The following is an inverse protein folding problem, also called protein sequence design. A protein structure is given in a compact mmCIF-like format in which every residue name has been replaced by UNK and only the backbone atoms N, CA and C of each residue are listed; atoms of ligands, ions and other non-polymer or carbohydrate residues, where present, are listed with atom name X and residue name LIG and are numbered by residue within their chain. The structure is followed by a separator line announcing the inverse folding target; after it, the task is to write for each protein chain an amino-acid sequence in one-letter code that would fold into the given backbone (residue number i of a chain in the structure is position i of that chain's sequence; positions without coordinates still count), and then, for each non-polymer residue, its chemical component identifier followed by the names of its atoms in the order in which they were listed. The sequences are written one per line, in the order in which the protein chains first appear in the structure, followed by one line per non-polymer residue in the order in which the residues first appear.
data_IF_487949321101
#
_entry.id   IF_487949321101
#
_cell.length_a   1.000
_cell.length_b   1.000
_cell.length_c   1.000
_cell.angle_alpha   90.00
_cell.angle_beta   90.00
_cell.angle_gamma   90.00
#
_symmetry.space_group_name_H-M   'P 1'
#
loop_
_entity.id
_entity.type
_entity.pdbx_description
1 polymer ?
#
# COMPACT_ATOMS: atom_id res chain seq x y z
N UNK A 1 -42.65 -41.53 -38.93
CA UNK A 1 -42.94 -40.68 -37.96
C UNK A 1 -41.54 -39.74 -37.92
N UNK A 2 -41.65 -38.01 -38.12
CA UNK A 2 -41.06 -37.28 -37.82
C UNK A 2 -39.64 -37.02 -37.77
N UNK A 3 -38.93 -36.28 -39.07
CA UNK A 3 -38.10 -35.09 -38.94
C UNK A 3 -36.67 -35.23 -38.23
N UNK A 4 -35.90 -34.62 -39.55
CA UNK A 4 -35.59 -33.18 -40.23
C UNK A 4 -35.02 -32.13 -39.44
N UNK A 5 -33.71 -32.04 -39.62
CA UNK A 5 -33.24 -30.92 -39.80
C UNK A 5 -32.25 -30.62 -40.33
N UNK A 6 -31.09 -29.73 -41.34
CA UNK A 6 -30.46 -29.54 -41.72
C UNK A 6 -30.00 -28.23 -40.88
N UNK A 7 -28.69 -27.74 -39.98
CA UNK A 7 -28.45 -26.27 -40.23
C UNK A 7 -26.77 -26.27 -39.95
N UNK A 8 -25.82 -25.58 -41.25
CA UNK A 8 -24.87 -25.14 -40.80
C UNK A 8 -25.04 -24.45 -39.20
N UNK A 9 -23.66 -24.52 -39.00
CA UNK A 9 -23.15 -23.65 -37.49
C UNK A 9 -22.15 -22.76 -37.59
N UNK A 10 -22.49 -21.22 -38.31
CA UNK A 10 -21.77 -20.25 -38.41
C UNK A 10 -21.07 -20.29 -37.10
N UNK A 11 -19.92 -20.03 -37.06
CA UNK A 11 -19.30 -19.56 -35.72
C UNK A 11 -19.04 -18.10 -35.73
N UNK A 12 -19.95 -17.25 -35.50
CA UNK A 12 -19.47 -15.82 -35.04
C UNK A 12 -19.59 -15.58 -33.29
N UNK A 13 -18.70 -14.78 -33.03
CA UNK A 13 -18.42 -14.44 -31.72
C UNK A 13 -19.65 -14.67 -30.81
N UNK A 14 -18.65 -15.52 -29.43
CA UNK A 14 -19.36 -15.46 -28.02
C UNK A 14 -18.27 -16.28 -27.05
N UNK A 15 -17.24 -15.19 -26.62
CA UNK A 15 -17.50 -14.53 -25.18
C UNK A 15 -17.75 -16.04 -23.98
N UNK A 16 -15.74 -15.43 -23.47
CA UNK A 16 -15.71 -15.67 -22.13
C UNK A 16 -15.90 -17.52 -21.65
N UNK A 17 -15.34 -18.68 -21.97
CA UNK A 17 -15.33 -19.54 -21.71
C UNK A 17 -15.44 -19.58 -20.29
N UNK A 18 -16.23 -20.14 -19.76
CA UNK A 18 -16.22 -20.39 -18.27
C UNK A 18 -15.09 -21.42 -17.84
N UNK A 19 -14.89 -20.95 -16.69
CA UNK A 19 -14.14 -22.18 -15.72
C UNK A 19 -15.07 -22.68 -14.55
N UNK A 20 -15.26 -23.79 -14.77
CA UNK A 20 -15.72 -24.30 -13.63
C UNK A 20 -14.82 -24.64 -12.69
N UNK A 21 -15.15 -24.44 -11.53
CA UNK A 21 -14.18 -24.58 -10.01
C UNK A 21 -14.74 -25.16 -8.89
N UNK A 22 -15.86 -26.07 -9.24
CA UNK A 22 -16.81 -26.99 -7.68
C UNK A 22 -15.29 -27.73 -7.04
N UNK A 23 -14.70 -27.34 -5.98
CA UNK A 23 -13.97 -27.84 -5.46
C UNK A 23 -14.27 -27.26 -3.76
N UNK A 24 -14.79 -27.96 -3.36
CA UNK A 24 -14.99 -28.34 -2.12
C UNK A 24 -13.71 -28.87 -1.62
N UNK A 25 -13.08 -28.15 -0.80
CA UNK A 25 -11.96 -28.61 0.45
C UNK A 25 -11.81 -27.82 1.45
N UNK A 26 -12.58 -27.98 2.83
CA UNK A 26 -11.92 -27.24 3.83
C UNK A 26 -10.22 -27.60 4.45
N UNK A 27 -9.85 -26.90 4.36
CA UNK A 27 -8.31 -26.40 5.14
C UNK A 27 -7.46 -25.86 4.67
N UNK A 28 -6.69 -25.44 4.96
CA UNK A 28 -5.64 -24.86 4.43
C UNK A 28 -5.13 -23.59 3.61
N UNK A 29 -5.09 -22.15 3.69
CA UNK A 29 -4.46 -20.84 2.87
C UNK A 29 -3.33 -20.97 2.58
N UNK A 30 -3.11 -21.88 1.36
CA UNK A 30 -1.50 -21.77 0.50
C UNK A 30 -1.70 -19.81 0.08
N UNK A 31 -0.80 -19.42 0.58
CA UNK A 31 -0.80 -17.73 -0.31
C UNK A 31 0.17 -18.30 -1.73
N UNK A 32 -0.50 -17.95 -2.16
CA UNK A 32 -0.15 -17.71 -4.17
C UNK A 32 0.40 -16.36 -3.93
N UNK A 33 1.70 -16.33 -3.95
CA UNK A 33 2.70 -15.08 -4.13
C UNK A 33 2.87 -15.33 -5.59
N UNK A 34 2.12 -14.87 -6.49
CA UNK A 34 1.93 -14.17 -7.81
C UNK A 34 2.12 -12.84 -7.83
N UNK A 35 3.34 -12.52 -8.15
CA UNK A 35 3.36 -10.93 -8.70
C UNK A 35 2.65 -10.63 -10.32
N UNK A 36 1.82 -9.87 -9.30
CA UNK A 36 0.84 -8.93 -10.19
C UNK A 36 0.87 -7.68 -10.12
N UNK A 37 1.60 -7.10 -10.83
CA UNK A 37 1.22 -5.42 -10.81
C UNK A 37 0.14 -5.23 -10.85
N UNK A 38 -1.26 -5.68 -10.12
CA UNK A 38 -2.20 -5.14 -10.57
C UNK A 38 -2.91 -3.85 -9.91
N UNK A 39 -3.67 -2.95 -10.69
CA UNK A 39 -3.81 -1.61 -10.51
C UNK A 39 -4.68 -1.71 -9.62
N UNK A 40 -5.03 -1.82 -8.41
CA UNK A 40 -6.02 -1.28 -7.40
C UNK A 40 -5.61 -2.44 -5.76
N UNK A 41 -4.44 -3.28 -5.89
CA UNK A 41 -3.94 -4.01 -4.75
C UNK A 41 -3.70 -2.90 -3.62
N UNK A 42 -5.01 -2.91 -2.60
CA UNK A 42 -5.25 -2.42 -1.24
C UNK A 42 -4.63 -2.79 -0.71
N UNK A 43 -3.17 -2.29 0.05
CA UNK A 43 -2.26 -3.07 1.18
C UNK A 43 -3.30 -3.53 1.98
N UNK A 44 -2.92 -4.98 2.82
CA UNK A 44 -3.53 -5.62 3.66
C UNK A 44 -2.67 -4.56 4.95
N UNK A 45 -3.42 -5.04 6.15
CA UNK A 45 -2.91 -4.43 7.34
C UNK A 45 -1.37 -4.67 7.43
N UNK A 46 -1.21 -6.02 7.71
CA UNK A 46 -0.05 -6.62 7.87
C UNK A 46 0.87 -5.95 6.64
N UNK A 47 0.97 -5.50 5.71
CA UNK A 47 1.45 -4.92 4.50
C UNK A 47 1.52 -3.19 4.97
N UNK A 48 0.55 -2.98 5.61
CA UNK A 48 0.81 -1.47 5.99
C UNK A 48 1.89 -1.18 6.96
N UNK A 49 1.96 -2.24 8.27
CA UNK A 49 2.03 -2.13 9.14
C UNK A 49 3.86 -2.35 8.97
N UNK A 50 4.57 -3.14 8.19
CA UNK A 50 5.79 -3.48 7.92
C UNK A 50 6.12 -1.86 6.85
N UNK A 51 5.46 -1.67 5.71
CA UNK A 51 5.92 -0.30 5.41
C UNK A 51 5.88 0.83 6.44
N UNK A 52 4.90 0.89 7.84
CA UNK A 52 5.45 1.94 8.66
C UNK A 52 6.49 1.69 9.71
N UNK A 53 7.14 0.19 10.00
CA UNK A 53 7.93 -0.25 10.35
C UNK A 53 8.98 -0.34 9.76
N UNK A 54 9.32 -0.23 8.93
CA UNK A 54 10.21 0.28 7.41
C UNK A 54 10.55 1.76 7.73
N UNK A 55 9.51 2.33 7.69
CA UNK A 55 9.80 4.03 8.08
C UNK A 55 10.53 4.27 9.28
N UNK A 56 10.33 3.27 10.74
CA UNK A 56 10.79 3.55 11.60
C UNK A 56 12.52 3.48 11.83
N UNK A 57 12.74 2.07 10.94
CA UNK A 57 13.96 1.94 10.83
C UNK A 57 14.88 2.37 10.30
N UNK A 58 14.64 3.58 9.06
CA UNK A 58 14.97 4.04 8.16
C UNK A 58 15.71 5.08 9.07
N UNK A 59 13.94 5.96 9.51
CA UNK A 59 14.67 7.36 10.73
C UNK A 59 15.70 6.78 11.83
N UNK A 60 15.35 5.54 12.28
CA UNK A 60 16.57 5.15 13.81
C UNK A 60 17.80 5.23 13.16
N UNK A 61 18.09 4.32 11.82
CA UNK A 61 19.46 4.51 11.55
C UNK A 61 20.04 6.10 10.41
N UNK A 62 19.05 6.71 10.71
CA UNK A 62 19.44 8.40 10.04
C UNK A 62 20.62 9.08 10.75
N UNK A 63 20.74 10.08 9.75
CA UNK A 63 21.83 10.76 10.64
C UNK A 63 20.85 12.20 10.99
N UNK A 64 19.98 12.37 10.93
CA UNK A 64 18.91 13.78 11.41
C UNK A 64 19.27 13.95 12.89
N UNK A 65 18.89 15.36 13.15
CA UNK A 65 19.61 15.24 14.19
C UNK A 65 18.43 14.80 15.34
N UNK A 66 18.70 14.45 16.73
CA UNK A 66 18.09 13.93 17.78
C UNK A 66 16.59 14.04 17.61
N UNK A 67 16.49 15.64 17.84
CA UNK A 67 15.09 16.17 18.08
C UNK A 67 14.34 15.76 17.02
N UNK A 68 14.77 15.94 16.19
CA UNK A 68 14.19 15.36 14.60
C UNK A 68 13.84 14.31 14.58
N UNK A 69 14.91 13.60 14.89
CA UNK A 69 14.52 12.03 14.62
C UNK A 69 13.66 11.55 15.87
N UNK A 70 12.86 11.71 16.71
CA UNK A 70 12.17 11.56 17.98
C UNK A 70 11.09 12.02 17.35
N UNK A 71 10.66 13.30 16.89
CA UNK A 71 9.52 14.19 16.51
C UNK A 71 8.96 13.28 15.04
N UNK A 72 9.79 12.72 14.56
CA UNK A 72 9.69 11.86 13.00
C UNK A 72 9.10 10.32 13.93
N UNK A 73 9.74 9.73 14.47
CA UNK A 73 9.27 8.47 15.05
C UNK A 73 8.04 8.79 15.66
N UNK A 74 7.86 9.18 16.20
CA UNK A 74 6.44 9.74 17.00
C UNK A 74 5.14 9.80 16.15
N UNK A 75 5.39 10.48 14.96
CA UNK A 75 4.50 10.40 14.06
C UNK A 75 4.17 9.41 13.21
N UNK A 76 5.48 8.46 13.05
CA UNK A 76 5.34 7.33 12.68
C UNK A 76 5.07 6.11 13.51
N UNK A 77 5.17 6.39 14.59
CA UNK A 77 4.19 5.24 15.98
C UNK A 77 3.23 5.27 15.86
N UNK A 78 2.10 7.04 15.82
CA UNK A 78 1.22 7.10 15.77
C UNK A 78 0.76 6.32 14.76
N UNK A 79 1.21 6.63 13.39
CA UNK A 79 0.23 6.08 12.24
C UNK A 79 0.44 4.70 12.42
N UNK A 80 1.12 4.22 12.74
CA UNK A 80 1.00 2.17 13.08
C UNK A 80 0.18 2.31 13.99
N UNK A 81 -0.01 2.70 15.26
CA UNK A 81 -1.21 2.48 16.16
C UNK A 81 -2.58 2.34 15.18
N UNK A 82 -2.55 3.37 14.51
CA UNK A 82 -4.01 3.62 13.80
C UNK A 82 -4.14 2.50 12.68
N UNK A 83 -2.50 2.49 12.38
CA UNK A 83 -3.10 0.89 11.13
C UNK A 83 -3.52 -0.68 11.93
N UNK A 84 -3.07 -0.72 12.88
CA UNK A 84 -3.15 -1.68 14.12
C UNK A 84 -4.29 -1.82 14.37
N UNK A 85 -5.80 -0.82 14.77
CA UNK A 85 -6.35 -0.48 15.48
C UNK A 85 -7.44 -1.62 14.32
N UNK A 86 -8.87 -1.85 15.49
CA UNK A 86 -9.60 -2.75 14.53
C UNK A 86 -10.46 -2.01 13.24
N UNK A 87 -10.58 -0.56 13.66
CA UNK A 87 -11.36 -0.15 12.65
C UNK A 87 -9.91 1.56 12.67
N UNK A 88 -9.10 1.52 11.29
CA UNK A 88 -7.92 1.94 11.44
C UNK A 88 -8.46 3.33 10.59
N UNK A 89 -8.17 4.84 11.44
CA UNK A 89 -7.96 6.08 11.13
C UNK A 89 -7.18 6.36 9.80
N UNK A 90 -7.56 5.51 8.98
CA UNK A 90 -6.71 6.20 7.68
C UNK A 90 -6.25 7.62 7.29
N UNK A 91 -7.10 8.92 7.82
CA UNK A 91 -7.06 9.98 7.73
C UNK A 91 -6.39 10.37 8.64
N UNK A 92 -6.29 10.19 9.75
CA UNK A 92 -5.27 10.17 11.11
C UNK A 92 -4.16 9.59 10.85
N UNK A 93 -3.92 8.45 10.47
CA UNK A 93 -2.54 8.32 9.55
C UNK A 93 -1.62 8.86 9.01
N UNK A 94 -2.54 8.88 7.75
CA UNK A 94 -2.09 10.09 6.55
C UNK A 94 -1.24 11.71 7.27
N UNK A 95 -2.29 12.05 8.20
CA UNK A 95 -1.90 13.15 8.97
C UNK A 95 -0.57 13.02 9.69
N UNK A 96 -0.29 12.02 10.23
CA UNK A 96 0.71 11.71 10.88
C UNK A 96 1.97 11.35 10.01
N UNK A 97 1.63 10.49 9.08
CA UNK A 97 2.77 10.15 7.93
C UNK A 97 3.56 11.44 7.34
N UNK A 98 2.24 12.67 7.46
CA UNK A 98 2.43 14.05 6.35
C UNK A 98 3.56 14.74 7.66
N UNK A 99 3.14 14.95 8.89
CA UNK A 99 4.08 15.37 9.59
C UNK A 99 5.69 15.22 9.45
N UNK A 100 5.70 13.87 9.44
CA UNK A 100 7.00 13.28 9.38
C UNK A 100 7.63 13.71 8.25
N UNK A 101 7.42 13.63 7.10
CA UNK A 101 7.42 14.30 6.11
C UNK A 101 7.67 15.87 5.93
N UNK A 102 7.13 16.29 6.69
CA UNK A 102 7.13 18.18 6.90
C UNK A 102 8.26 18.65 7.27
N UNK A 103 8.66 17.33 8.76
CA UNK A 103 9.90 17.88 9.51
C UNK A 103 10.98 17.28 8.70
N UNK A 104 10.96 16.23 8.10
CA UNK A 104 12.31 16.20 7.29
C UNK A 104 12.45 16.88 5.75
N UNK A 105 11.83 17.33 5.41
CA UNK A 105 11.85 17.99 4.05
C UNK A 105 12.50 20.22 5.05
N UNK A 106 11.70 20.29 6.17
CA UNK A 106 12.49 21.47 6.87
C UNK A 106 13.92 21.29 7.48
N UNK A 107 14.09 19.75 7.59
CA UNK A 107 15.83 19.50 8.02
C UNK A 107 16.16 19.88 6.98
N UNK A 108 15.82 18.99 5.72
CA UNK A 108 16.73 19.06 4.35
C UNK A 108 16.73 20.55 4.01
N UNK A 109 15.67 21.45 3.78
CA UNK A 109 16.05 22.49 3.73
C UNK A 109 16.79 23.54 4.58
N UNK A 110 16.97 22.72 5.64
CA UNK A 110 17.98 23.58 6.70
C UNK A 110 19.61 22.98 6.85
N UNK A 111 19.69 21.92 6.62
CA UNK A 111 20.66 21.38 6.94
C UNK A 111 21.60 20.61 5.82
N UNK A 112 20.50 19.93 4.95
CA UNK A 112 21.14 19.25 3.29
C UNK A 112 21.17 18.00 3.68
N UNK A 113 21.20 17.54 4.46
CA UNK A 113 21.77 16.22 5.48
C UNK A 113 19.77 15.07 5.01
N UNK A 114 18.57 15.65 4.81
CA UNK A 114 17.46 14.94 4.37
C UNK A 114 17.56 14.41 3.25
N UNK A 115 17.84 14.69 2.05
CA UNK A 115 17.74 14.13 0.66
C UNK A 115 17.87 12.64 0.39
N UNK A 116 18.81 11.88 0.87
CA UNK A 116 19.27 10.43 0.56
C UNK A 116 18.39 9.49 1.44
N UNK A 117 18.21 10.47 2.66
CA UNK A 117 17.09 9.58 3.37
C UNK A 117 15.63 9.75 2.97
N UNK A 118 15.30 11.10 2.20
CA UNK A 118 13.92 11.15 1.47
C UNK A 118 13.94 10.40 0.37
N UNK A 119 15.04 9.85 -0.76
CA UNK A 119 14.81 8.91 -2.03
C UNK A 119 14.31 7.41 -1.23
N UNK A 120 14.91 7.45 0.20
CA UNK A 120 14.45 6.14 0.79
C UNK A 120 13.40 5.64 0.92
N UNK A 121 12.23 6.62 2.05
CA UNK A 121 11.46 6.88 2.26
C UNK A 121 10.41 7.33 0.89
N UNK A 122 10.09 8.37 -0.07
CA UNK A 122 9.62 8.41 -1.10
C UNK A 122 9.08 6.82 -1.94
N UNK A 123 9.61 5.65 -1.88
CA UNK A 123 8.82 4.52 -2.31
C UNK A 123 7.72 4.06 -1.46
N UNK A 124 8.14 4.08 -0.12
CA UNK A 124 7.51 3.62 0.79
C UNK A 124 6.12 4.60 1.05
N UNK A 125 6.21 5.97 0.78
CA UNK A 125 5.06 6.18 1.23
C UNK A 125 4.29 6.33 -0.21
N UNK A 126 4.93 5.92 -1.24
CA UNK A 126 3.92 5.86 -2.51
C UNK A 126 3.11 4.35 -2.71
N UNK A 127 3.99 3.44 -1.81
CA UNK A 127 3.35 2.49 -1.48
C UNK A 127 2.23 2.43 -0.58
N UNK A 128 2.43 2.96 0.27
CA UNK A 128 1.50 3.55 1.40
C UNK A 128 0.07 4.19 1.16
N UNK A 129 0.43 5.04 0.04
CA UNK A 129 -0.70 5.80 -0.51
C UNK A 129 -2.01 5.43 -0.95
N UNK A 130 -2.49 4.33 -2.06
CA UNK A 130 -3.65 3.83 -1.95
C UNK A 130 -4.23 3.24 -1.11
N UNK A 131 -3.88 2.73 0.10
CA UNK A 131 -4.35 2.32 1.32
C UNK A 131 -4.77 3.70 2.30
N UNK A 132 -3.93 4.42 2.51
CA UNK A 132 -4.18 6.25 2.62
C UNK A 132 -5.31 7.03 1.93
N UNK A 133 -5.34 6.73 0.70
CA UNK A 133 -6.75 7.29 0.41
C UNK A 133 -6.50 8.60 -0.40
N UNK A 134 -7.54 9.44 -0.35
CA UNK A 134 -7.23 10.54 -0.75
C UNK A 134 -6.20 11.68 0.43
N UNK A 135 -6.10 10.78 1.66
CA UNK A 135 -5.42 12.10 2.42
C UNK A 135 -3.77 11.75 1.93
N UNK A 136 -3.29 10.45 1.35
CA UNK A 136 -2.19 10.75 0.79
C UNK A 136 -1.69 11.15 -0.28
N UNK A 137 -2.58 12.47 -0.74
CA UNK A 137 -2.35 13.25 -2.04
C UNK A 137 -1.73 14.23 -1.52
N UNK A 138 -1.43 14.89 -0.13
CA UNK A 138 -0.94 15.79 0.60
C UNK A 138 1.02 14.95 0.86
N UNK A 139 0.69 13.62 0.63
CA UNK A 139 2.31 13.35 1.09
C UNK A 139 2.94 13.70 0.12
N UNK A 140 2.15 13.01 -0.98
CA UNK A 140 3.40 13.06 -2.54
C UNK A 140 3.39 14.30 -3.43
N UNK A 141 2.69 15.83 -2.52
CA UNK A 141 3.08 16.54 -3.22
C UNK A 141 4.00 17.51 -2.66
N UNK A 142 4.30 16.89 -1.72
CA UNK A 142 5.26 17.57 -0.54
C UNK A 142 6.52 17.70 -1.57
#
# INVERSE_FOLDING_TARGET
MANGKNNDINIGSVQGSSLNLAQDVSGDVHQSADTTWNQGQVLTPEEVIDQLTQLEALFSQSDLPEADKQTVMAYVETAKEEAQAEEPDKGFAAKSLQKAAQTLKRVNETLGVGQDLWQKLEPIFKTLAPWLGVAAQSLILL
#
